data_IF_686222575417
#
_entry.id   IF_686222575417
#
_cell.length_a   1.000
_cell.length_b   1.000
_cell.length_c   1.000
_cell.angle_alpha   90.00
_cell.angle_beta   90.00
_cell.angle_gamma   90.00
#
_symmetry.space_group_name_H-M   'P 1'
#
loop_
_entity.id
_entity.type
_entity.pdbx_description
1 polymer ?
#
# COMPACT_ATOMS: atom_id res chain seq x y z
N UNK A 1 -7.12 -19.42 -32.21
CA UNK A 1 -6.70 -17.83 -32.64
C UNK A 1 -7.72 -16.94 -32.25
N UNK A 2 -8.53 -16.97 -30.97
CA UNK A 2 -9.32 -15.55 -30.75
C UNK A 2 -8.92 -14.35 -31.03
N UNK A 3 -9.31 -13.55 -32.15
CA UNK A 3 -8.58 -12.52 -32.63
C UNK A 3 -9.58 -11.72 -31.69
N UNK A 4 -9.20 -10.80 -30.78
CA UNK A 4 -9.73 -9.81 -29.62
C UNK A 4 -9.33 -8.52 -29.96
N UNK A 5 -10.79 -8.15 -31.07
CA UNK A 5 -10.71 -6.74 -31.36
C UNK A 5 -10.54 -5.95 -29.86
N UNK A 6 -9.92 -4.87 -30.16
CA UNK A 6 -9.25 -4.10 -28.65
C UNK A 6 -10.27 -3.29 -28.56
N UNK A 7 -10.65 -2.98 -27.24
CA UNK A 7 -11.53 -1.79 -26.84
C UNK A 7 -11.87 -0.86 -27.68
N UNK A 8 -10.65 0.23 -28.07
CA UNK A 8 -10.73 1.17 -29.17
C UNK A 8 -11.70 0.82 -30.37
N UNK A 9 -11.45 -0.58 -30.85
CA UNK A 9 -12.11 -0.24 -31.95
C UNK A 9 -13.57 -0.87 -31.79
N UNK A 10 -13.90 -1.34 -30.41
CA UNK A 10 -15.11 -1.81 -30.27
C UNK A 10 -15.84 -0.46 -30.14
N UNK A 11 -15.62 0.74 -29.31
CA UNK A 11 -15.98 1.77 -29.18
C UNK A 11 -16.16 2.26 -30.14
N UNK A 12 -15.18 2.46 -31.23
CA UNK A 12 -15.33 3.13 -32.68
C UNK A 12 -16.31 2.70 -32.98
N UNK A 13 -17.36 1.15 -33.85
CA UNK A 13 -18.04 0.68 -34.25
C UNK A 13 -19.00 1.23 -33.91
N UNK A 14 -19.15 1.04 -31.99
CA UNK A 14 -20.49 1.02 -31.23
C UNK A 14 -21.12 2.91 -31.81
N UNK A 15 -19.57 3.53 -30.86
CA UNK A 15 -20.12 5.12 -31.60
C UNK A 15 -20.38 5.28 -33.06
N UNK A 16 -19.74 5.44 -34.02
CA UNK A 16 -20.31 5.27 -34.99
C UNK A 16 -21.20 5.04 -35.90
N UNK A 17 -21.70 3.55 -35.26
CA UNK A 17 -22.74 2.94 -35.74
C UNK A 17 -23.83 3.30 -34.90
N UNK A 18 -23.79 3.75 -33.78
CA UNK A 18 -25.19 4.60 -33.57
C UNK A 18 -25.11 5.90 -33.89
N UNK A 19 -24.50 6.76 -34.47
CA UNK A 19 -24.41 7.64 -34.97
C UNK A 19 -24.74 7.56 -36.40
N UNK A 20 -24.76 6.71 -37.07
CA UNK A 20 -25.07 6.71 -38.31
C UNK A 20 -26.97 6.31 -38.66
N UNK A 21 -27.18 5.55 -37.47
CA UNK A 21 -28.22 4.98 -36.98
C UNK A 21 -29.31 6.18 -36.98
N UNK A 22 -28.76 6.42 -35.74
CA UNK A 22 -29.65 8.46 -35.36
C UNK A 22 -29.55 9.01 -36.62
N UNK A 23 -28.58 9.28 -37.25
CA UNK A 23 -28.56 10.12 -38.25
C UNK A 23 -30.00 9.59 -39.47
N UNK A 24 -29.61 8.18 -40.21
CA UNK A 24 -30.59 8.17 -40.81
C UNK A 24 -32.21 7.98 -40.47
N UNK A 25 -32.55 7.11 -38.99
CA UNK A 25 -33.75 6.87 -38.89
C UNK A 25 -34.62 8.16 -38.46
N UNK A 26 -33.67 9.00 -37.30
CA UNK A 26 -33.93 9.99 -36.58
C UNK A 26 -34.30 11.66 -37.42
N UNK A 27 -33.17 11.57 -37.92
CA UNK A 27 -32.65 12.44 -38.82
C UNK A 27 -32.93 12.47 -40.10
N UNK A 28 -33.81 11.18 -40.53
CA UNK A 28 -34.35 11.53 -42.51
C UNK A 28 -33.00 11.58 -43.30
N UNK A 29 -31.81 11.81 -42.48
CA UNK A 29 -30.87 11.89 -43.87
C UNK A 29 -30.41 10.90 -44.90
N UNK A 30 -30.16 11.31 -46.46
CA UNK A 30 -30.06 10.02 -46.75
C UNK A 30 -29.04 9.31 -46.87
N UNK A 31 -28.79 7.93 -46.84
CA UNK A 31 -27.97 6.25 -46.61
C UNK A 31 -26.89 7.14 -47.01
N UNK A 32 -26.55 7.35 -48.51
CA UNK A 32 -25.06 7.49 -48.74
C UNK A 32 -24.55 8.40 -48.32
N UNK A 33 -24.98 10.03 -47.90
CA UNK A 33 -24.42 11.00 -47.22
C UNK A 33 -23.75 10.57 -45.55
N UNK A 34 -24.73 9.95 -44.99
CA UNK A 34 -24.46 9.66 -43.69
C UNK A 34 -23.77 8.51 -43.53
N UNK A 35 -23.32 7.59 -44.53
CA UNK A 35 -22.21 6.16 -45.04
C UNK A 35 -20.71 7.44 -45.30
N UNK A 36 -21.20 8.22 -46.13
CA UNK A 36 -19.58 9.15 -45.84
C UNK A 36 -19.12 9.49 -44.92
N UNK A 37 -19.97 10.20 -44.25
CA UNK A 37 -19.74 10.61 -42.92
C UNK A 37 -19.56 9.92 -41.48
N UNK A 38 -19.76 9.03 -41.67
CA UNK A 38 -19.10 8.03 -40.41
C UNK A 38 -18.02 7.46 -40.61
N UNK A 39 -17.54 7.11 -42.39
CA UNK A 39 -16.24 6.93 -42.73
C UNK A 39 -15.34 7.92 -42.46
N UNK A 40 -15.68 8.70 -43.22
CA UNK A 40 -14.97 9.97 -42.39
C UNK A 40 -14.52 10.44 -41.28
N UNK A 41 -15.40 10.36 -39.83
CA UNK A 41 -15.55 10.53 -38.59
C UNK A 41 -14.63 9.03 -38.40
N UNK A 42 -14.63 8.02 -38.95
CA UNK A 42 -13.96 6.91 -38.25
C UNK A 42 -12.33 7.09 -38.37
N UNK A 43 -12.03 7.45 -40.09
CA UNK A 43 -10.80 7.81 -40.41
C UNK A 43 -9.84 8.85 -39.83
N UNK A 44 -11.08 10.18 -39.65
CA UNK A 44 -10.46 11.76 -38.73
C UNK A 44 -10.49 11.22 -37.31
N UNK A 45 -11.16 10.60 -36.59
CA UNK A 45 -10.77 9.99 -34.98
C UNK A 45 -9.69 8.74 -35.00
N UNK A 46 -9.39 8.03 -35.76
CA UNK A 46 -8.39 7.44 -35.52
C UNK A 46 -7.00 8.19 -35.79
N UNK A 47 -7.07 9.25 -36.72
CA UNK A 47 -5.65 10.04 -36.95
C UNK A 47 -5.37 10.49 -36.05
N UNK A 48 -6.39 11.42 -35.22
CA UNK A 48 -6.44 11.95 -33.78
C UNK A 48 -5.93 11.11 -33.18
N UNK A 49 -6.27 10.14 -32.90
CA UNK A 49 -5.89 9.51 -32.06
C UNK A 49 -3.89 8.98 -32.15
N UNK A 50 -3.78 8.97 -33.70
CA UNK A 50 -2.09 9.04 -34.03
C UNK A 50 -1.46 10.21 -33.25
N UNK A 51 -2.22 11.53 -34.15
CA UNK A 51 -1.61 12.47 -33.30
C UNK A 51 -0.97 12.84 -31.63
N UNK A 52 -2.73 12.33 -31.49
CA UNK A 52 -2.61 12.39 -29.74
C UNK A 52 -1.32 11.89 -28.99
N UNK A 53 -1.03 9.97 -29.43
CA UNK A 53 -0.17 9.69 -29.27
C UNK A 53 1.61 9.92 -29.30
N UNK A 54 1.36 10.78 -30.97
CA UNK A 54 2.94 10.84 -31.59
C UNK A 54 3.63 12.05 -30.31
N UNK A 55 2.59 13.11 -30.62
CA UNK A 55 3.00 14.47 -29.27
C UNK A 55 2.97 13.72 -28.00
N UNK A 56 2.43 12.85 -27.82
CA UNK A 56 2.84 12.41 -26.09
C UNK A 56 1.99 13.35 -25.30
N UNK A 57 1.12 13.67 -25.86
CA UNK A 57 -0.13 15.00 -25.04
C UNK A 57 -0.44 14.76 -23.96
N UNK A 58 -0.72 13.29 -23.21
CA UNK A 58 -1.03 12.39 -22.18
C UNK A 58 0.33 13.14 -20.46
N UNK A 59 1.41 13.56 -21.74
CA UNK A 59 2.34 13.20 -20.77
C UNK A 59 2.44 14.86 -20.53
N UNK A 60 2.25 15.40 -20.84
CA UNK A 60 1.53 17.03 -20.58
C UNK A 60 0.83 17.36 -19.27
N UNK A 61 1.27 18.80 -18.99
CA UNK A 61 0.36 19.43 -18.06
C UNK A 61 -1.18 19.41 -18.64
N UNK A 62 -2.04 19.39 -17.35
CA UNK A 62 -3.48 19.25 -17.62
C UNK A 62 -4.14 20.54 -18.36
N UNK A 63 -4.03 21.72 -18.49
CA UNK A 63 -3.67 22.67 -19.62
C UNK A 63 -3.68 22.82 -20.45
N UNK A 64 -2.04 22.87 -20.93
CA UNK A 64 -1.62 22.07 -21.88
C UNK A 64 -2.66 21.08 -23.14
N UNK A 65 -2.73 20.37 -22.23
CA UNK A 65 -3.32 18.91 -22.67
C UNK A 65 -4.70 19.38 -23.59
N UNK A 66 -5.51 20.29 -22.71
CA UNK A 66 -7.11 21.21 -22.99
C UNK A 66 -6.74 21.68 -24.46
N UNK A 67 -5.51 22.44 -24.28
CA UNK A 67 -5.59 23.55 -25.25
C UNK A 67 -5.06 22.45 -26.19
N UNK A 68 -4.16 21.90 -26.58
CA UNK A 68 -3.77 21.03 -27.97
C UNK A 68 -5.37 19.99 -28.22
N UNK A 69 -6.01 19.41 -27.50
CA UNK A 69 -7.37 18.93 -27.55
C UNK A 69 -8.16 19.89 -28.66
N UNK A 70 -8.70 21.00 -28.02
CA UNK A 70 -9.37 21.59 -28.79
C UNK A 70 -9.18 22.48 -30.19
N UNK A 71 -7.42 23.14 -30.15
CA UNK A 71 -6.62 23.21 -31.49
C UNK A 71 -6.70 22.65 -32.65
N UNK A 72 -7.09 20.93 -32.47
CA UNK A 72 -6.87 19.67 -33.00
C UNK A 72 -8.37 19.40 -33.15
N UNK A 73 -9.27 19.83 -32.55
CA UNK A 73 -10.54 19.11 -33.24
C UNK A 73 -11.02 20.61 -33.84
N UNK A 74 -10.77 21.84 -33.75
CA UNK A 74 -11.25 23.24 -34.76
C UNK A 74 -10.46 22.64 -35.50
N UNK A 75 -9.17 22.10 -36.10
CA UNK A 75 -8.27 22.41 -37.16
C UNK A 75 -9.14 21.41 -38.14
N UNK A 76 -9.08 19.97 -37.05
CA UNK A 76 -9.35 18.48 -38.21
C UNK A 76 -11.04 19.41 -38.61
N UNK A 77 -11.82 19.73 -37.30
CA UNK A 77 -13.50 20.01 -37.68
C UNK A 77 -13.29 20.89 -39.28
N UNK A 78 -12.51 21.85 -39.63
CA UNK A 78 -12.69 22.67 -40.99
C UNK A 78 -12.30 21.67 -42.16
N UNK A 79 -11.06 20.68 -41.34
CA UNK A 79 -10.24 19.72 -42.46
C UNK A 79 -11.65 18.83 -43.01
N UNK A 80 -12.27 18.04 -42.29
CA UNK A 80 -13.46 16.59 -42.43
C UNK A 80 -14.47 17.74 -43.16
N UNK A 81 -15.24 18.93 -42.79
CA UNK A 81 -15.95 19.77 -43.57
C UNK A 81 -15.52 19.94 -44.81
N UNK A 82 -14.12 20.61 -45.19
CA UNK A 82 -13.60 20.28 -46.80
C UNK A 82 -13.61 19.23 -47.74
N UNK A 83 -13.10 18.13 -46.53
CA UNK A 83 -13.00 17.19 -47.70
C UNK A 83 -14.19 16.07 -47.81
N UNK A 84 -15.62 16.58 -46.74
CA UNK A 84 -16.49 15.89 -47.30
C UNK A 84 -17.58 16.91 -48.13
N UNK A 85 -17.41 17.76 -48.20
CA UNK A 85 -17.43 19.29 -49.32
C UNK A 85 -16.96 19.15 -50.31
N UNK A 86 -15.57 18.94 -50.80
CA UNK A 86 -15.09 18.17 -52.17
C UNK A 86 -15.73 16.90 -52.83
N UNK A 87 -15.67 16.22 -51.55
CA UNK A 87 -16.25 14.44 -52.01
C UNK A 87 -17.79 14.97 -52.70
N UNK A 88 -18.53 15.77 -52.25
CA UNK A 88 -20.04 16.19 -52.86
C UNK A 88 -20.08 16.76 -53.79
N UNK A 89 -19.26 17.52 -54.10
CA UNK A 89 -19.27 18.60 -55.14
C UNK A 89 -18.68 17.77 -56.55
N UNK A 90 -17.47 16.70 -56.34
CA UNK A 90 -16.91 15.81 -56.76
C UNK A 90 -18.30 14.83 -57.60
N UNK A 91 -18.94 14.63 -57.07
CA UNK A 91 -19.93 13.50 -56.94
C UNK A 91 -21.73 14.33 -57.51
N UNK A 92 -21.36 15.22 -57.59
CA UNK A 92 -23.08 16.11 -57.89
C UNK A 92 -22.19 16.60 -59.76
N UNK A 93 -23.51 16.18 -60.74
CA UNK A 93 -23.13 17.14 -61.38
C UNK A 93 -22.98 18.27 -61.38
N UNK A 94 -22.72 19.48 -62.41
CA UNK A 94 -22.80 20.54 -61.78
C UNK A 94 -24.25 21.20 -62.42
N UNK A 95 -25.14 22.08 -61.68
CA UNK A 95 -26.26 23.24 -62.12
C UNK A 95 -25.48 23.93 -62.92
N UNK A 96 -26.15 23.59 -64.09
CA UNK A 96 -25.16 24.74 -65.26
C UNK A 96 -25.97 26.12 -64.93
N UNK A 97 -26.17 26.37 -64.01
CA UNK A 97 -27.26 27.92 -63.95
C UNK A 97 -26.85 28.80 -62.72
N UNK A 98 -26.21 28.34 -62.10
CA UNK A 98 -25.96 29.19 -60.32
C UNK A 98 -24.84 30.59 -60.77
N UNK A 99 -25.27 31.74 -60.68
CA UNK A 99 -24.25 32.84 -60.73
C UNK A 99 -23.00 32.46 -59.52
N UNK A 100 -21.37 33.22 -60.29
CA UNK A 100 -20.38 33.11 -58.98
C UNK A 100 -20.81 33.58 -57.95
N UNK A 101 -21.69 34.77 -57.19
CA UNK A 101 -22.01 35.03 -56.22
C UNK A 101 -23.24 34.20 -55.18
N UNK A 102 -23.71 33.34 -56.10
CA UNK A 102 -24.61 32.74 -55.33
C UNK A 102 -24.17 31.53 -54.98
N UNK A 103 -23.42 30.87 -55.88
CA UNK A 103 -22.26 29.48 -55.46
C UNK A 103 -21.30 30.06 -54.46
N UNK A 104 -20.76 31.14 -54.01
CA UNK A 104 -19.57 31.50 -53.10
C UNK A 104 -20.84 31.59 -51.73
N UNK A 105 -22.01 31.92 -51.76
CA UNK A 105 -22.67 32.55 -50.67
C UNK A 105 -23.16 31.19 -49.88
N UNK A 106 -23.90 30.35 -50.81
CA UNK A 106 -23.98 29.05 -51.14
C UNK A 106 -22.85 27.98 -50.27
N UNK A 107 -21.85 27.98 -50.79
CA UNK A 107 -20.93 27.26 -50.55
C UNK A 107 -20.34 27.53 -48.71
N UNK A 108 -20.36 28.91 -48.55
CA UNK A 108 -19.92 29.52 -47.60
C UNK A 108 -21.41 28.50 -46.07
N UNK A 109 -22.33 28.74 -46.56
CA UNK A 109 -23.53 28.41 -46.16
C UNK A 109 -23.64 27.33 -45.83
N UNK A 110 -23.00 26.26 -46.55
CA UNK A 110 -22.80 24.72 -46.34
C UNK A 110 -21.70 24.14 -45.40
N UNK A 111 -20.49 25.17 -45.99
CA UNK A 111 -19.35 25.24 -45.02
C UNK A 111 -19.52 25.28 -43.36
N UNK A 112 -20.34 26.43 -43.50
CA UNK A 112 -20.17 26.38 -41.92
C UNK A 112 -21.64 25.81 -41.17
N UNK A 113 -22.84 25.06 -42.11
CA UNK A 113 -23.52 24.21 -41.43
C UNK A 113 -22.93 22.60 -41.01
N UNK A 114 -22.42 22.42 -42.34
CA UNK A 114 -21.48 21.12 -41.68
C UNK A 114 -20.32 21.55 -40.95
N UNK A 115 -20.01 22.36 -40.66
CA UNK A 115 -18.97 22.58 -39.25
C UNK A 115 -19.61 22.70 -38.05
N UNK A 116 -20.54 22.77 -38.21
CA UNK A 116 -21.39 22.99 -36.87
C UNK A 116 -22.34 21.61 -36.56
N UNK A 117 -22.34 21.00 -37.25
CA UNK A 117 -22.90 19.48 -37.30
C UNK A 117 -21.71 18.26 -36.95
N UNK A 118 -20.44 19.09 -37.39
CA UNK A 118 -19.37 17.93 -36.76
C UNK A 118 -18.66 18.13 -36.18
N UNK A 119 -18.61 19.65 -35.45
CA UNK A 119 -17.45 20.24 -34.16
C UNK A 119 -18.38 19.18 -32.81
N UNK A 120 -19.50 19.02 -32.63
CA UNK A 120 -19.92 18.72 -31.26
C UNK A 120 -19.36 17.19 -31.20
N UNK A 121 -19.57 16.61 -32.41
CA UNK A 121 -19.69 14.82 -32.51
C UNK A 121 -18.32 15.12 -32.69
N UNK A 122 -17.11 15.36 -32.92
CA UNK A 122 -16.10 15.52 -32.96
C UNK A 122 -15.22 15.66 -31.47
N UNK A 123 -15.61 16.72 -31.30
CA UNK A 123 -15.76 17.29 -29.36
C UNK A 123 -16.20 16.15 -28.21
N UNK A 124 -17.08 15.89 -28.69
CA UNK A 124 -17.80 14.63 -27.70
C UNK A 124 -17.06 13.42 -27.72
N UNK A 125 -16.56 13.08 -28.78
CA UNK A 125 -15.61 11.79 -28.71
C UNK A 125 -14.12 12.22 -28.47
N UNK A 126 -13.96 13.34 -28.42
CA UNK A 126 -12.72 13.38 -27.89
C UNK A 126 -12.76 13.65 -26.07
N UNK A 127 -13.68 14.21 -26.48
CA UNK A 127 -14.24 13.87 -24.57
C UNK A 127 -14.40 13.05 -23.82
N UNK A 128 -14.82 12.10 -24.11
CA UNK A 128 -15.19 10.27 -24.15
C UNK A 128 -13.42 9.85 -23.96
N UNK A 129 -13.06 10.03 -24.97
CA UNK A 129 -12.14 8.95 -25.26
C UNK A 129 -10.51 9.87 -23.99
N UNK A 130 -10.57 11.15 -24.00
CA UNK A 130 -9.73 11.59 -22.76
C UNK A 130 -10.33 11.25 -21.08
N UNK A 131 -11.20 11.14 -21.50
CA UNK A 131 -12.11 10.86 -19.92
C UNK A 131 -11.74 9.24 -20.03
N UNK A 132 -11.78 7.97 -20.64
CA UNK A 132 -11.64 6.75 -20.45
C UNK A 132 -10.31 6.61 -20.11
N UNK A 133 -9.19 7.23 -20.90
CA UNK A 133 -7.59 7.07 -21.06
C UNK A 133 -6.92 7.83 -19.62
N UNK A 134 -7.84 9.02 -19.10
CA UNK A 134 -7.67 9.51 -17.74
C UNK A 134 -8.04 8.58 -16.69
N UNK A 135 -9.39 7.72 -16.59
CA UNK A 135 -9.46 7.63 -15.78
C UNK A 135 -8.49 6.10 -15.47
N UNK A 136 -8.23 5.42 -16.97
CA UNK A 136 -7.40 4.13 -16.78
C UNK A 136 -6.16 4.30 -16.22
N UNK A 137 -5.55 5.90 -16.29
CA UNK A 137 -4.01 5.65 -16.24
C UNK A 137 -4.24 6.09 -13.91
N UNK A 138 -5.33 6.84 -13.95
CA UNK A 138 -5.95 6.92 -12.58
C UNK A 138 -6.03 5.29 -11.54
N UNK A 139 -6.63 4.64 -12.24
CA UNK A 139 -6.96 3.27 -12.05
C UNK A 139 -5.23 2.37 -11.93
N UNK A 140 -4.92 2.45 -12.67
CA UNK A 140 -3.44 2.38 -12.93
C UNK A 140 -2.38 2.40 -12.25
N UNK A 141 -2.15 3.84 -12.25
CA UNK A 141 -1.58 4.50 -10.80
C UNK A 141 -2.25 4.10 -9.62
N UNK A 142 -3.20 3.92 -8.80
CA UNK A 142 -3.80 3.57 -7.38
C UNK A 142 -3.39 2.35 -7.28
N UNK A 143 -3.10 1.18 -8.90
CA UNK A 143 -2.65 -0.32 -8.69
C UNK A 143 -1.61 -0.30 -8.24
N UNK A 144 -0.41 0.38 -8.81
CA UNK A 144 1.42 0.70 -8.76
C UNK A 144 1.23 1.23 -7.56
N UNK A 145 0.50 2.10 -6.74
CA UNK A 145 0.96 2.70 -5.81
C UNK A 145 0.52 1.65 -4.75
N UNK A 146 -0.64 0.83 -4.95
CA UNK A 146 -1.29 -0.18 -3.86
C UNK A 146 0.15 -1.29 -3.80
N UNK A 147 0.48 -2.12 -5.04
CA UNK A 147 1.80 -3.29 -4.98
C UNK A 147 2.90 -2.30 -4.52
N UNK A 148 3.09 -1.41 -4.64
CA UNK A 148 4.48 -0.57 -3.97
C UNK A 148 4.13 -0.23 -2.65
N UNK A 149 3.07 0.01 -2.10
CA UNK A 149 2.77 -0.20 -0.45
C UNK A 149 3.52 -1.57 -0.23
N UNK A 150 2.64 -2.49 -0.54
CA UNK A 150 3.07 -4.06 -0.47
C UNK A 150 4.45 -4.66 -0.16
N UNK A 151 5.00 -4.07 -1.73
CA UNK A 151 6.54 -4.47 -1.67
C UNK A 151 7.33 -4.13 -0.29
N UNK A 152 6.61 -2.51 -0.64
CA UNK A 152 7.80 -1.68 0.65
C UNK A 152 7.35 -2.72 2.37
N UNK A 153 5.64 -2.99 2.51
CA UNK A 153 5.98 -3.76 3.60
C UNK A 153 6.53 -5.03 3.71
N UNK A 154 6.60 -5.62 2.81
CA UNK A 154 7.62 -7.21 2.74
C UNK A 154 9.10 -6.49 2.37
N UNK A 155 9.34 -5.59 2.30
CA UNK A 155 10.41 -5.28 2.81
C UNK A 155 10.97 -4.67 3.80
N UNK A 156 9.98 -4.71 4.16
CA UNK A 156 10.64 -4.16 5.64
C UNK A 156 10.34 -4.82 6.58
N UNK A 157 9.40 -6.16 6.24
CA UNK A 157 9.09 -7.36 7.41
C UNK A 157 10.41 -8.02 6.88
N UNK A 158 11.37 -8.08 5.99
CA UNK A 158 12.29 -9.12 5.23
C UNK A 158 14.06 -8.15 6.21
N UNK A 159 13.52 -7.06 6.06
CA UNK A 159 14.37 -6.32 6.82
C UNK A 159 14.88 -6.76 8.30
N UNK A 160 13.25 -6.87 8.66
CA UNK A 160 13.20 -6.95 10.10
C UNK A 160 13.71 -8.76 11.02
N UNK A 161 13.25 -9.26 9.74
CA UNK A 161 13.56 -11.10 9.39
C UNK A 161 15.06 -10.71 9.66
N UNK A 162 16.03 -9.87 8.56
CA UNK A 162 17.32 -9.97 9.00
C UNK A 162 18.17 -9.25 10.19
N UNK A 163 17.01 -8.74 11.32
CA UNK A 163 17.16 -7.85 12.35
C UNK A 163 17.50 -9.11 13.06
N UNK A 164 17.81 -10.64 13.36
CA UNK A 164 17.86 -11.21 14.54
C UNK A 164 18.96 -11.08 15.02
N UNK A 165 19.09 -10.35 15.60
CA UNK A 165 20.21 -9.58 16.44
C UNK A 165 21.02 -10.54 16.66
N UNK A 166 22.68 -10.56 15.68
CA UNK A 166 23.53 -11.25 15.64
C UNK A 166 23.90 -11.00 17.20
N UNK A 167 23.92 -10.09 17.56
CA UNK A 167 24.32 -9.60 19.37
C UNK A 167 24.19 -11.00 20.38
N UNK A 168 22.26 -11.09 20.24
CA UNK A 168 22.00 -12.08 21.03
C UNK A 168 22.40 -13.41 20.72
N UNK A 169 23.11 -13.95 19.60
CA UNK A 169 23.39 -14.81 19.40
C UNK A 169 25.22 -15.09 20.14
N UNK A 170 25.57 -14.15 19.61
CA UNK A 170 27.15 -13.82 20.29
C UNK A 170 27.22 -13.63 21.69
N UNK A 171 26.19 -13.42 22.25
CA UNK A 171 26.12 -12.81 24.12
C UNK A 171 26.09 -13.89 24.45
N UNK A 172 24.41 -14.79 23.71
CA UNK A 172 24.39 -16.10 24.26
C UNK A 172 25.67 -17.17 23.98
N UNK A 173 26.44 -17.47 22.84
CA UNK A 173 27.67 -18.21 23.20
C UNK A 173 28.58 -17.56 24.23
N UNK A 174 28.54 -16.27 24.23
CA UNK A 174 29.47 -15.86 25.54
C UNK A 174 29.69 -16.61 27.01
N UNK A 175 27.85 -16.44 27.05
CA UNK A 175 27.26 -16.78 28.45
C UNK A 175 27.38 -18.47 28.66
N UNK A 176 27.56 -19.27 27.44
CA UNK A 176 27.83 -20.63 27.72
C UNK A 176 29.43 -20.75 27.53
N UNK A 177 29.85 -20.14 27.32
CA UNK A 177 31.80 -19.74 27.16
C UNK A 177 32.29 -19.56 28.81
N UNK A 178 31.45 -18.79 29.86
CA UNK A 178 31.67 -18.27 30.84
C UNK A 178 30.80 -19.34 31.58
N UNK A 179 30.75 -19.85 31.81
CA UNK A 179 30.03 -20.89 32.40
C UNK A 179 30.33 -21.79 32.52
N UNK A 180 31.12 -22.27 31.30
CA UNK A 180 32.30 -23.47 31.25
C UNK A 180 33.52 -22.90 31.97
N UNK A 181 33.86 -22.10 31.41
CA UNK A 181 35.10 -21.67 32.05
C UNK A 181 34.88 -21.25 33.59
N UNK A 182 33.95 -21.22 34.11
CA UNK A 182 33.92 -20.96 35.79
C UNK A 182 33.44 -22.91 36.38
N UNK A 183 33.38 -23.86 35.31
CA UNK A 183 32.77 -24.94 35.70
C UNK A 183 31.76 -25.28 36.26
N UNK A 184 30.89 -24.69 35.69
CA UNK A 184 29.66 -25.06 35.84
C UNK A 184 29.45 -25.32 35.28
N UNK A 185 28.94 -26.54 34.73
CA UNK A 185 28.99 -27.30 33.55
C UNK A 185 27.73 -27.36 33.67
N UNK A 186 26.98 -27.99 34.50
CA UNK A 186 25.43 -28.30 34.63
C UNK A 186 24.43 -27.03 33.89
N UNK A 187 24.88 -25.49 34.85
CA UNK A 187 24.57 -24.20 34.01
C UNK A 187 24.62 -24.26 32.73
N UNK A 188 25.58 -24.68 32.43
CA UNK A 188 26.03 -24.25 30.60
C UNK A 188 25.18 -24.54 30.05
N UNK A 189 25.19 -26.43 30.34
CA UNK A 189 23.85 -27.14 29.54
C UNK A 189 22.62 -26.96 29.52
N UNK A 190 22.22 -26.71 30.40
CA UNK A 190 20.84 -26.28 30.55
C UNK A 190 20.69 -24.73 29.70
N UNK A 191 21.61 -23.57 29.76
CA UNK A 191 21.32 -22.66 29.09
C UNK A 191 21.48 -23.20 27.95
N UNK A 192 22.41 -23.86 27.16
CA UNK A 192 22.30 -24.27 25.76
C UNK A 192 21.26 -24.98 25.14
N UNK A 193 20.78 -26.10 26.31
CA UNK A 193 19.15 -26.38 25.87
C UNK A 193 18.44 -25.60 25.98
N UNK A 194 18.40 -24.53 26.38
CA UNK A 194 17.17 -23.64 26.35
C UNK A 194 17.24 -22.22 25.08
N UNK A 195 18.65 -22.47 24.73
CA UNK A 195 19.07 -21.22 23.89
C UNK A 195 18.98 -21.85 22.59
N UNK A 196 19.32 -23.51 22.83
CA UNK A 196 18.80 -23.86 21.48
C UNK A 196 17.61 -23.93 20.67
N UNK A 197 16.65 -24.21 22.18
CA UNK A 197 15.17 -24.13 21.49
C UNK A 197 14.73 -23.71 21.89
N UNK A 198 15.04 -21.99 21.91
CA UNK A 198 14.79 -20.51 21.59
C UNK A 198 14.95 -20.08 20.10
N UNK A 199 16.42 -20.61 19.81
CA UNK A 199 16.73 -20.37 18.64
C UNK A 199 16.26 -21.04 17.42
N UNK A 200 15.49 -22.35 17.30
CA UNK A 200 14.93 -22.98 16.60
C UNK A 200 13.58 -22.36 16.41
N UNK A 201 13.14 -22.11 17.74
CA UNK A 201 11.41 -21.41 17.32
C UNK A 201 11.45 -20.05 17.10
N UNK A 202 12.54 -19.67 16.86
CA UNK A 202 12.76 -17.73 16.50
C UNK A 202 12.73 -18.21 14.82
N UNK A 203 13.60 -19.10 14.34
CA UNK A 203 14.10 -19.84 12.83
C UNK A 203 12.40 -19.96 12.42
N UNK A 204 11.54 -20.99 12.98
CA UNK A 204 10.59 -21.31 12.35
C UNK A 204 9.31 -20.75 12.44
N UNK A 205 9.61 -19.25 13.17
CA UNK A 205 8.29 -18.18 13.10
C UNK A 205 8.77 -17.27 12.21
N UNK A 206 10.41 -17.28 12.05
CA UNK A 206 10.79 -15.74 11.09
C UNK A 206 9.71 -15.92 9.86
N UNK A 207 9.38 -17.04 8.68
CA UNK A 207 9.01 -17.50 7.99
C UNK A 207 7.53 -17.40 8.14
N UNK A 208 6.89 -17.38 9.17
CA UNK A 208 5.60 -16.84 9.32
C UNK A 208 5.15 -16.05 9.49
N UNK A 209 4.17 -15.49 8.72
CA UNK A 209 3.33 -13.75 9.43
C UNK A 209 2.54 -13.42 10.30
N UNK A 210 1.93 -14.86 10.85
CA UNK A 210 1.24 -14.75 11.84
C UNK A 210 1.30 -15.89 13.07
N UNK A 211 1.35 -16.09 14.23
CA UNK A 211 1.72 -17.40 15.24
C UNK A 211 0.42 -17.39 16.19
N UNK A 212 0.09 -18.37 16.31
CA UNK A 212 -0.69 -18.41 17.62
C UNK A 212 -0.26 -17.25 19.30
N UNK A 213 -1.10 -16.76 19.56
CA UNK A 213 -0.89 -16.18 20.98
C UNK A 213 -0.14 -17.14 21.91
N UNK A 214 -0.66 -18.33 21.86
CA UNK A 214 0.08 -19.13 22.56
C UNK A 214 1.94 -19.71 22.07
N UNK A 215 2.33 -19.37 20.48
CA UNK A 215 3.43 -19.88 20.53
C UNK A 215 4.49 -18.84 20.81
N UNK A 216 3.92 -17.37 20.98
CA UNK A 216 4.08 -15.72 20.96
C UNK A 216 4.77 -15.95 22.84
N UNK A 217 3.84 -16.45 23.39
CA UNK A 217 4.00 -16.70 24.83
C UNK A 217 5.07 -17.47 25.00
N UNK A 218 4.91 -18.55 24.30
CA UNK A 218 6.21 -19.93 24.90
C UNK A 218 7.45 -18.87 24.24
N UNK A 219 7.50 -18.55 23.57
CA UNK A 219 8.63 -18.12 22.98
C UNK A 219 9.02 -16.90 23.73
N UNK A 220 8.36 -15.95 24.39
CA UNK A 220 8.94 -15.19 25.39
C UNK A 220 9.07 -15.45 26.85
N UNK A 221 8.36 -17.03 27.45
CA UNK A 221 8.78 -17.21 28.42
C UNK A 221 10.37 -18.16 28.14
N UNK A 222 10.74 -18.70 27.07
CA UNK A 222 12.09 -19.26 26.83
C UNK A 222 13.11 -18.17 26.57
N UNK A 223 13.15 -16.85 25.94
CA UNK A 223 13.38 -15.51 26.14
C UNK A 223 14.12 -15.03 27.61
N UNK A 224 13.05 -15.08 28.26
CA UNK A 224 13.15 -14.47 29.40
C UNK A 224 13.88 -15.28 30.45
N UNK A 225 13.69 -16.35 30.40
CA UNK A 225 14.37 -18.11 31.10
C UNK A 225 16.08 -17.33 30.52
N UNK A 226 16.25 -17.38 29.70
CA UNK A 226 17.25 -17.25 28.99
C UNK A 226 18.10 -16.15 29.83
N UNK A 227 17.68 -15.02 29.81
CA UNK A 227 17.89 -13.56 30.64
C UNK A 227 17.39 -13.40 31.91
N UNK A 228 16.92 -14.05 32.39
CA UNK A 228 17.25 -14.68 33.86
C UNK A 228 18.31 -15.72 34.53
N UNK A 229 18.49 -16.51 33.44
CA UNK A 229 19.67 -17.00 33.75
C UNK A 229 20.91 -16.45 33.48
N UNK A 230 21.02 -15.37 32.62
CA UNK A 230 22.21 -14.35 32.61
C UNK A 230 22.56 -13.27 33.39
N UNK A 231 21.22 -13.02 34.23
CA UNK A 231 21.90 -12.25 35.21
C UNK A 231 21.85 -12.48 36.58
N UNK A 232 22.11 -13.82 36.60
CA UNK A 232 21.99 -14.12 37.69
C UNK A 232 20.81 -14.26 38.79
N UNK A 233 19.66 -14.26 38.23
CA UNK A 233 19.00 -14.25 38.87
C UNK A 233 17.91 -12.73 39.18
N UNK A 234 18.44 -12.18 39.03
CA UNK A 234 18.43 -10.57 39.61
C UNK A 234 17.11 -10.04 38.91
N UNK A 235 16.60 -10.74 38.18
CA UNK A 235 15.35 -10.00 37.42
C UNK A 235 14.41 -11.46 37.19
N UNK A 236 13.05 -11.06 37.70
CA UNK A 236 11.78 -11.91 37.85
C UNK A 236 11.07 -11.52 36.94
N UNK A 237 10.48 -12.66 36.21
CA UNK A 237 9.81 -12.61 35.47
C UNK A 237 8.44 -13.26 36.00
N UNK A 238 6.86 -12.72 35.36
CA UNK A 238 5.57 -13.54 36.01
C UNK A 238 5.00 -13.09 34.32
N UNK A 239 4.25 -14.37 34.44
CA UNK A 239 3.24 -14.42 33.04
C UNK A 239 1.95 -14.71 34.04
N UNK A 240 0.68 -13.89 33.38
CA UNK A 240 -0.48 -13.68 34.30
C UNK A 240 -1.30 -14.19 33.23
N UNK A 241 -1.70 -15.27 32.69
CA UNK A 241 -2.60 -15.19 31.89
C UNK A 241 -3.87 -15.44 32.43
N UNK A 242 -4.91 -15.05 31.71
CA UNK A 242 -6.45 -15.36 32.04
C UNK A 242 -6.80 -16.65 31.46
N UNK A 243 -6.89 -17.64 32.19
CA UNK A 243 -7.58 -19.24 31.76
C UNK A 243 -8.74 -19.09 31.20
N UNK A 244 -9.28 -18.01 30.63
CA UNK A 244 -10.82 -17.94 30.10
C UNK A 244 -10.30 -17.61 28.55
N UNK A 245 -8.91 -17.71 27.94
CA UNK A 245 -8.54 -16.99 27.13
C UNK A 245 -8.06 -18.00 26.27
N UNK A 246 -8.59 -18.74 24.68
CA UNK A 246 -7.81 -19.50 24.18
C UNK A 246 -6.53 -19.18 23.34
N UNK A 247 -5.60 -19.08 23.74
CA UNK A 247 -4.35 -18.36 23.30
C UNK A 247 -4.12 -19.36 21.96
N UNK A 248 -4.44 -20.40 21.52
CA UNK A 248 -4.17 -21.42 20.49
C UNK A 248 -4.95 -20.65 19.20
N UNK A 249 -6.16 -20.16 19.27
CA UNK A 249 -6.98 -19.57 18.60
C UNK A 249 -6.77 -18.27 18.02
N UNK A 250 -6.10 -17.55 18.94
CA UNK A 250 -5.67 -16.01 18.31
C UNK A 250 -4.30 -15.91 17.79
N UNK A 251 -4.50 -15.48 16.64
CA UNK A 251 -3.25 -15.11 15.44
C UNK A 251 -3.11 -13.51 15.95
N UNK A 252 -1.57 -13.75 15.90
CA UNK A 252 -0.83 -12.72 16.31
C UNK A 252 0.23 -12.34 15.62
N UNK A 253 0.93 -11.32 14.87
CA UNK A 253 1.83 -11.18 14.27
C UNK A 253 3.22 -11.92 14.42
N UNK A 254 4.48 -12.56 14.15
CA UNK A 254 5.55 -13.14 15.17
C UNK A 254 5.81 -11.92 15.62
N UNK A 255 6.91 -12.45 16.60
CA UNK A 255 7.75 -11.39 17.63
C UNK A 255 6.79 -10.21 18.13
N UNK A 256 5.87 -10.24 17.93
CA UNK A 256 4.61 -9.31 18.57
C UNK A 256 5.21 -8.61 20.03
N UNK A 257 5.60 -9.79 21.03
CA UNK A 257 5.44 -9.01 22.40
C UNK A 257 7.61 -8.93 22.95
N UNK A 258 8.15 -9.94 21.65
CA UNK A 258 9.55 -9.80 21.96
C UNK A 258 10.41 -8.55 22.28
N UNK A 259 10.04 -6.98 21.41
CA UNK A 259 10.22 -6.15 21.49
C UNK A 259 10.12 -5.49 23.06
N UNK A 260 9.17 -5.60 23.38
CA UNK A 260 9.13 -5.28 24.56
C UNK A 260 9.02 -5.81 25.67
N UNK A 261 9.84 -6.79 25.45
CA UNK A 261 10.10 -7.88 26.69
C UNK A 261 11.67 -7.09 26.54
N UNK A 262 12.26 -7.38 25.04
CA UNK A 262 13.81 -7.01 25.16
C UNK A 262 13.83 -5.54 25.99
N UNK A 263 13.06 -4.49 25.61
CA UNK A 263 13.56 -3.13 26.49
C UNK A 263 12.98 -2.55 27.20
N UNK A 264 12.13 -3.28 28.10
CA UNK A 264 11.93 -3.86 29.61
C UNK A 264 13.22 -4.60 30.49
N UNK A 265 13.92 -5.12 29.45
CA UNK A 265 15.24 -5.76 30.22
C UNK A 265 15.99 -4.70 30.13
N UNK A 266 16.63 -4.43 29.02
CA UNK A 266 17.77 -3.87 28.54
C UNK A 266 17.58 -2.59 28.63
N UNK A 267 16.50 -1.48 28.49
CA UNK A 267 16.49 -0.34 28.90
C UNK A 267 16.42 0.69 29.82
N UNK A 268 15.25 -1.09 30.85
CA UNK A 268 14.72 -0.53 31.97
C UNK A 268 15.53 -1.26 32.81
N UNK A 269 15.66 -2.81 33.35
CA UNK A 269 16.21 -3.21 34.44
C UNK A 269 17.67 -3.12 34.47
N UNK A 270 18.59 -3.68 33.44
CA UNK A 270 19.75 -3.69 33.10
C UNK A 270 20.62 -2.70 33.59
N UNK A 271 20.11 -1.22 33.86
CA UNK A 271 20.67 -0.47 34.46
C UNK A 271 20.31 0.01 35.78
N UNK A 272 19.55 -0.84 36.26
CA UNK A 272 19.28 -1.16 38.04
C UNK A 272 19.77 -1.99 38.65
N UNK A 273 20.87 -1.31 39.44
CA UNK A 273 21.47 -1.95 39.89
C UNK A 273 21.10 -3.11 40.74
N UNK A 274 19.83 -2.95 41.69
CA UNK A 274 18.91 -4.04 42.60
C UNK A 274 18.30 -5.25 41.67
N UNK A 275 18.58 -4.78 40.60
CA UNK A 275 17.28 -5.80 39.19
C UNK A 275 16.32 -5.20 39.53
N UNK A 276 15.50 -5.93 38.98
CA UNK A 276 13.77 -5.95 39.03
C UNK A 276 12.77 -6.97 38.52
N UNK A 277 11.45 -6.63 38.40
CA UNK A 277 10.59 -7.14 37.75
C UNK A 277 9.64 -6.88 36.49
N UNK A 278 9.45 -8.09 35.84
CA UNK A 278 8.78 -7.85 34.18
C UNK A 278 7.64 -8.60 34.27
N UNK A 279 6.40 -8.29 34.35
CA UNK A 279 5.11 -8.53 34.24
C UNK A 279 4.37 -8.59 32.90
N UNK A 280 4.18 -9.70 32.46
CA UNK A 280 3.72 -10.10 31.21
C UNK A 280 2.28 -10.29 31.41
N UNK A 281 1.00 -9.68 31.12
CA UNK A 281 -0.20 -9.78 31.16
C UNK A 281 -0.94 -9.95 30.30
N UNK A 282 -1.41 -11.42 30.05
CA UNK A 282 -3.05 -11.47 28.91
C UNK A 282 -4.35 -11.34 29.67
N UNK A 283 -4.93 -10.51 29.24
CA UNK A 283 -6.21 -10.57 29.71
C UNK A 283 -7.48 -10.58 28.35
N UNK A 284 -8.61 -9.89 28.72
CA UNK A 284 -9.65 -9.73 27.73
C UNK A 284 -10.49 -8.55 28.61
N UNK A 285 -10.63 -8.09 27.80
CA UNK A 285 -11.29 -6.46 27.77
C UNK A 285 -12.19 -6.09 26.98
N UNK A 286 -13.81 -5.60 27.35
CA UNK A 286 -14.51 -5.13 26.44
C UNK A 286 -14.64 -5.78 24.81
N UNK A 287 -14.38 -7.39 24.94
CA UNK A 287 -14.17 -8.02 23.44
C UNK A 287 -12.55 -7.32 22.85
N UNK A 288 -12.37 -7.32 23.57
CA UNK A 288 -10.37 -7.14 22.90
C UNK A 288 -9.24 -7.78 24.03
N UNK A 289 -8.63 -8.73 23.12
CA UNK A 289 -7.25 -9.48 23.98
C UNK A 289 -6.28 -7.98 24.22
N UNK A 290 -5.84 -8.33 25.22
CA UNK A 290 -4.82 -7.01 25.53
C UNK A 290 -3.90 -7.75 26.46
N UNK A 291 -2.73 -7.50 25.59
CA UNK A 291 -1.46 -8.06 26.25
C UNK A 291 -0.48 -6.89 26.76
N UNK A 292 0.02 -7.26 27.88
CA UNK A 292 0.51 -6.12 28.59
C UNK A 292 1.53 -6.57 28.80
N UNK A 293 2.67 -5.58 28.50
CA UNK A 293 4.18 -5.62 29.44
C UNK A 293 4.43 -4.86 30.20
N UNK A 294 4.94 -4.71 30.99
CA UNK A 294 5.01 -4.11 32.57
C UNK A 294 6.27 -4.25 33.57
N UNK A 295 7.22 -3.47 33.44
CA UNK A 295 8.38 -3.00 34.03
C UNK A 295 8.30 -2.52 35.04
N UNK A 296 9.36 -2.17 36.41
CA UNK A 296 9.53 -1.24 37.41
C UNK A 296 11.29 -1.18 37.21
N UNK A 297 11.78 -0.65 35.95
CA UNK A 297 12.56 -0.59 35.72
C UNK A 297 13.00 1.30 35.86
N UNK A 298 14.23 2.12 35.08
CA UNK A 298 14.43 3.05 35.24
C UNK A 298 13.73 3.77 34.53
N UNK A 299 12.48 3.49 33.82
CA UNK A 299 11.36 4.60 33.08
C UNK A 299 12.43 4.86 32.03
N UNK A 300 11.57 5.24 30.63
CA UNK A 300 12.18 5.90 29.53
C UNK A 300 13.01 7.21 29.46
N UNK A 301 12.20 8.04 30.54
CA UNK A 301 13.55 9.36 30.83
C UNK A 301 14.73 9.34 30.94
N UNK A 302 14.72 8.40 31.90
CA UNK A 302 16.53 8.47 32.38
C UNK A 302 17.06 7.67 31.30
N UNK A 303 16.39 6.52 30.92
CA UNK A 303 16.77 5.41 29.46
C UNK A 303 17.34 6.21 28.80
N UNK A 304 16.45 7.45 28.21
CA UNK A 304 17.22 8.56 27.00
C UNK A 304 18.29 9.28 27.42
N UNK A 305 18.35 9.26 28.55
CA UNK A 305 20.09 10.68 29.63
C UNK A 305 21.22 9.53 29.28
N UNK A 306 20.40 8.05 29.72
CA UNK A 306 21.93 7.22 29.82
C UNK A 306 22.26 6.71 28.30
N UNK A 307 21.29 7.06 27.37
CA UNK A 307 21.50 6.67 25.74
C UNK A 307 22.66 6.94 25.49
N UNK A 308 23.88 7.75 25.30
CA UNK A 308 24.79 8.22 25.11
C UNK A 308 26.23 6.94 25.31
N UNK A 309 25.39 6.48 26.43
CA UNK A 309 26.96 5.13 27.08
C UNK A 309 26.31 3.47 26.55
N UNK A 310 25.01 3.62 26.29
CA UNK A 310 24.32 2.12 25.53
C UNK A 310 24.10 2.44 24.08
N UNK A 311 24.33 3.44 23.47
CA UNK A 311 23.63 3.27 21.72
C UNK A 311 24.71 2.57 21.10
N UNK A 312 25.67 2.66 21.47
CA UNK A 312 26.92 1.63 20.86
C UNK A 312 26.68 0.21 20.51
N UNK A 313 25.73 -0.49 21.95
CA UNK A 313 25.67 -2.11 21.72
C UNK A 313 23.66 -2.57 21.24
N UNK A 314 23.06 -1.53 21.66
CA UNK A 314 21.85 -2.05 20.73
C UNK A 314 21.00 -0.88 20.16
N UNK A 315 20.74 -1.10 19.15
CA UNK A 315 19.64 0.10 18.46
C UNK A 315 18.43 -0.37 18.73
N UNK A 316 18.08 0.33 19.13
CA UNK A 316 16.43 1.01 19.76
C UNK A 316 14.88 0.90 18.69
N UNK A 317 15.52 -0.15 17.59
CA UNK A 317 14.54 -0.23 16.41
C UNK A 317 13.26 -0.78 16.25
N UNK A 318 13.61 -1.94 17.17
CA UNK A 318 12.12 -2.73 17.69
C UNK A 318 10.60 -2.01 17.83
N UNK A 319 10.55 -1.21 18.52
CA UNK A 319 9.31 -0.70 19.17
C UNK A 319 8.55 0.10 17.60
N UNK A 320 9.40 1.03 17.15
CA UNK A 320 8.91 1.78 15.88
C UNK A 320 8.47 0.62 14.92
N UNK A 321 9.17 -0.51 14.24
CA UNK A 321 9.25 -1.68 13.73
C UNK A 321 7.54 -2.21 14.00
N UNK A 322 7.74 -2.99 15.16
CA UNK A 322 6.40 -3.13 15.78
C UNK A 322 4.87 -2.29 15.32
N UNK A 323 5.41 -1.22 15.95
CA UNK A 323 4.28 0.10 15.49
C UNK A 323 3.86 -0.03 14.19
N UNK A 324 5.08 0.27 13.46
CA UNK A 324 4.63 0.02 11.66
C UNK A 324 3.79 -1.45 11.40
N UNK A 325 4.36 -2.58 11.37
CA UNK A 325 3.67 -3.95 11.59
C UNK A 325 1.92 -3.89 12.31
N UNK A 326 2.03 -3.34 13.10
CA UNK A 326 0.66 -3.20 13.40
C UNK A 326 -0.31 -2.01 12.67
N UNK A 327 0.50 -1.46 12.42
CA UNK A 327 -0.43 -0.40 11.97
C UNK A 327 -0.37 -0.68 10.00
N UNK A 328 0.22 -1.47 9.73
CA UNK A 328 0.25 -2.37 8.36
C UNK A 328 -0.72 -2.99 8.32
N UNK A 329 -0.89 -4.24 8.92
CA UNK A 329 -2.15 -4.95 9.62
C UNK A 329 -2.93 -4.43 9.87
N UNK A 330 -3.42 -3.16 10.54
CA UNK A 330 -4.85 -2.36 10.73
C UNK A 330 -5.35 -1.82 9.24
N UNK A 331 -4.08 -1.74 8.65
CA UNK A 331 -4.38 -1.05 7.02
C UNK A 331 -4.75 -2.13 5.89
N UNK A 332 -4.07 -3.34 5.83
CA UNK A 332 -4.60 -4.96 5.56
C UNK A 332 -5.55 -5.54 6.03
N UNK A 333 -6.10 -5.28 7.18
CA UNK A 333 -6.89 -6.58 7.63
C UNK A 333 -8.21 -5.86 8.32
N UNK A 334 -8.09 -4.50 8.32
CA UNK A 334 -9.56 -3.60 8.77
C UNK A 334 -9.11 -3.71 10.72
N UNK A 335 -8.35 -4.40 11.51
CA UNK A 335 -8.47 -4.52 12.20
C UNK A 335 -8.39 -2.73 13.25
N UNK A 336 -8.42 -3.00 14.21
CA UNK A 336 -8.84 -1.63 15.59
C UNK A 336 -7.71 -1.99 16.70
N UNK A 337 -6.21 -3.01 16.14
CA UNK A 337 -5.05 -2.90 16.88
C UNK A 337 -4.41 -1.12 17.15
N UNK A 338 -4.05 -1.50 18.92
CA UNK A 338 -3.43 -0.13 19.28
C UNK A 338 -2.25 -0.57 20.03
N UNK A 339 -1.43 0.40 20.38
CA UNK A 339 -0.16 0.42 21.43
C UNK A 339 -0.13 1.47 21.75
N UNK A 340 -0.39 1.08 23.45
CA UNK A 340 -0.39 2.26 24.18
C UNK A 340 0.82 2.08 25.09
N UNK A 341 1.85 3.09 25.76
CA UNK A 341 3.13 3.08 26.51
C UNK A 341 2.45 4.17 27.51
N UNK A 342 2.59 3.51 28.66
CA UNK A 342 2.42 4.59 29.41
C UNK A 342 4.13 4.20 30.54
N UNK A 343 4.60 5.81 30.67
CA UNK A 343 6.01 6.28 31.65
C UNK A 343 5.28 6.34 33.10
N UNK A 344 5.80 5.24 34.06
CA UNK A 344 5.18 4.85 35.50
C UNK A 344 6.30 6.19 36.04
N UNK A 345 5.34 5.97 37.17
CA UNK A 345 5.99 6.91 38.55
C UNK A 345 5.88 6.50 39.52
N UNK A 346 6.94 6.49 40.61
CA UNK A 346 6.93 5.66 41.91
C UNK A 346 6.04 6.99 42.61
N UNK A 347 6.10 6.48 44.10
CA UNK A 347 5.27 7.46 45.35
C UNK A 347 5.72 8.67 45.13
N UNK A 348 7.32 8.79 44.77
CA UNK A 348 8.09 10.46 44.93
C UNK A 348 7.86 11.17 43.74
N UNK A 349 7.40 10.77 42.85
CA UNK A 349 6.92 11.23 41.39
C UNK A 349 8.22 11.28 40.41
N UNK A 350 9.11 10.09 40.79
CA UNK A 350 10.34 10.01 39.79
C UNK A 350 9.95 8.64 38.83
N UNK A 351 10.74 8.37 37.55
CA UNK A 351 10.51 7.72 37.00
C UNK A 351 10.38 6.87 37.43
N UNK A 352 9.35 5.36 37.58
CA UNK A 352 9.23 3.99 38.09
C UNK A 352 9.08 2.64 37.05
N UNK A 353 9.42 2.74 35.92
CA UNK A 353 9.98 1.63 35.16
C UNK A 353 8.23 2.32 33.59
N UNK A 354 7.98 1.27 32.69
CA UNK A 354 7.12 1.16 31.98
C UNK A 354 6.04 0.17 31.70
N UNK A 355 4.91 0.72 31.32
CA UNK A 355 3.78 -0.11 30.77
C UNK A 355 3.51 -0.12 29.38
N UNK A 356 3.53 -1.32 28.47
CA UNK A 356 2.95 -1.13 27.51
C UNK A 356 1.73 -2.04 27.48
N UNK A 357 0.81 -1.88 26.61
CA UNK A 357 -0.66 -1.97 26.86
C UNK A 357 -0.21 -2.68 24.64
N UNK A 358 -0.94 -3.72 24.48
CA UNK A 358 -0.89 -3.97 23.13
C UNK A 358 -2.14 -4.42 23.08
N UNK A 359 -3.07 -3.71 22.23
CA UNK A 359 -5.25 -4.46 22.48
C UNK A 359 -5.49 -4.62 20.81
N UNK A 360 -5.91 -5.58 20.47
CA UNK A 360 -6.16 -6.10 19.35
C UNK A 360 -7.95 -7.29 19.19
N UNK A 361 -8.72 -6.86 18.40
CA UNK A 361 -9.64 -7.77 18.13
C UNK A 361 -9.33 -8.96 17.55
N UNK A 362 -10.39 -9.99 18.27
CA UNK A 362 -9.97 -11.39 18.29
C UNK A 362 -10.79 -11.41 16.97
N UNK A 363 -9.88 -12.35 16.11
CA UNK A 363 -10.50 -12.59 15.05
C UNK A 363 -11.35 -14.24 15.16
N UNK A 364 -12.28 -14.52 15.70
CA UNK A 364 -12.96 -15.54 15.84
C UNK A 364 -13.46 -16.23 14.63
N UNK A 365 -12.82 -17.27 14.05
CA UNK A 365 -13.16 -17.40 12.68
C UNK A 365 -14.17 -18.69 13.07
#
# INVERSE_FOLDING_TARGET
MKVSISTYWKCQLIGWGAVTLFAHFIGRAPFRGVLISCISGLVFTHFLRFLIKQFKIFNKNTVTQIIYLLLLNVIFGFFAVWLVDWVLIATQTPEKNLSPNSFRLSFFGQVFWSFQQTLPTTTAWTAIYFAVHYIRNLKKAEYEKATLKVRLAEMETQSLRAQMNPQFIFDGMNSIRSLITKNENDKAANYLTTFSKLIRTLFQNADKNEISLFEEIETGKLYTKLEQMRSDNKIDFVFNIDEAIDLKDIKVPALLLQPFIENAIWHGLVPKENGGKVIVSINEKDGRVECVVDDNGIGRELSKQNKAQYEAIYQTKGISLTQTRLDLDKLLKERKDSITIIDKRNESGEPGGTKVIISFTENRN
#
